data_IF_876700699786
#
_entry.id   IF_876700699786
#
_cell.length_a   1.000
_cell.length_b   1.000
_cell.length_c   1.000
_cell.angle_alpha   90.00
_cell.angle_beta   90.00
_cell.angle_gamma   90.00
#
_symmetry.space_group_name_H-M   'P 1'
#
loop_
_entity.id
_entity.type
_entity.pdbx_description
1 polymer ?
#
# COMPACT_ATOMS: atom_id res chain seq x y z
N UNK A 1 -15.49 35.70 -5.04
CA UNK A 1 -16.36 34.64 -5.53
C UNK A 1 -16.51 34.79 -7.55
N UNK A 2 -15.88 34.01 -7.74
CA UNK A 2 -16.45 34.12 -9.85
C UNK A 2 -18.06 32.93 -9.25
N UNK A 3 -19.05 33.91 -10.48
CA UNK A 3 -19.99 33.03 -10.81
C UNK A 3 -20.31 32.13 -11.76
N UNK A 4 -20.94 30.91 -11.65
CA UNK A 4 -20.14 29.85 -12.66
C UNK A 4 -20.52 30.52 -13.93
N UNK A 5 -20.87 31.39 -14.26
CA UNK A 5 -21.23 32.10 -15.80
C UNK A 5 -19.50 32.68 -16.37
N UNK A 6 -19.14 32.97 -14.82
CA UNK A 6 -17.46 33.75 -15.59
C UNK A 6 -16.49 32.18 -15.14
N UNK A 7 -16.73 31.23 -14.67
CA UNK A 7 -15.84 30.14 -15.09
C UNK A 7 -16.34 29.57 -16.23
N UNK A 8 -17.31 29.64 -17.07
CA UNK A 8 -17.49 29.23 -18.23
C UNK A 8 -17.21 29.58 -19.29
N UNK A 9 -17.30 31.34 -19.29
CA UNK A 9 -16.58 31.75 -20.11
C UNK A 9 -14.87 32.25 -19.91
N UNK A 10 -14.51 31.89 -18.92
CA UNK A 10 -13.01 31.93 -18.85
C UNK A 10 -12.43 30.45 -19.27
N UNK A 11 -13.31 29.29 -19.57
CA UNK A 11 -13.16 28.13 -19.76
C UNK A 11 -13.08 28.22 -21.52
N UNK A 12 -14.00 29.07 -22.45
CA UNK A 12 -14.16 29.03 -23.27
C UNK A 12 -13.22 30.09 -24.47
N UNK A 13 -12.56 30.82 -23.43
CA UNK A 13 -11.50 31.79 -23.55
C UNK A 13 -10.03 31.09 -24.08
N UNK A 14 -9.85 30.06 -23.65
CA UNK A 14 -8.64 29.51 -23.74
C UNK A 14 -7.99 28.87 -24.78
N UNK A 15 -6.62 29.39 -25.43
CA UNK A 15 -6.80 28.94 -26.61
C UNK A 15 -6.15 27.26 -26.87
N UNK A 16 -6.46 26.90 -28.03
CA UNK A 16 -6.11 25.71 -27.85
C UNK A 16 -4.56 25.46 -28.38
N UNK A 17 -4.03 24.72 -27.55
CA UNK A 17 -2.34 24.70 -28.35
C UNK A 17 -1.78 24.14 -28.97
N UNK A 18 -0.96 23.99 -30.15
CA UNK A 18 -0.67 23.51 -30.99
C UNK A 18 -0.50 21.90 -30.90
N UNK A 19 -0.96 21.17 -31.50
CA UNK A 19 -1.32 19.65 -32.07
C UNK A 19 0.57 19.30 -32.43
N UNK A 20 1.01 18.54 -31.62
CA UNK A 20 1.89 17.61 -32.56
C UNK A 20 2.04 16.88 -33.74
N UNK A 21 2.22 17.45 -34.42
CA UNK A 21 2.45 16.22 -36.02
C UNK A 21 2.87 15.15 -36.03
N UNK A 22 2.29 14.30 -36.59
CA UNK A 22 3.12 12.70 -36.64
C UNK A 22 4.48 12.94 -36.75
N UNK A 23 5.21 13.77 -37.51
CA UNK A 23 6.07 14.23 -37.81
C UNK A 23 7.36 14.46 -36.67
N UNK A 24 7.03 15.47 -35.72
CA UNK A 24 7.36 15.84 -34.79
C UNK A 24 7.43 14.74 -33.82
N UNK A 25 6.95 13.48 -33.86
CA UNK A 25 6.26 12.23 -33.11
C UNK A 25 7.69 11.35 -33.31
N UNK A 26 7.80 10.94 -35.06
CA UNK A 26 8.64 10.31 -35.34
C UNK A 26 10.23 10.78 -34.50
N UNK A 27 10.41 11.82 -35.50
CA UNK A 27 12.08 12.55 -34.53
C UNK A 27 11.97 12.23 -32.97
N UNK A 28 10.98 12.40 -32.57
CA UNK A 28 11.24 12.49 -31.06
C UNK A 28 11.65 10.85 -30.64
N UNK A 29 10.84 9.87 -31.25
CA UNK A 29 11.46 8.45 -31.29
C UNK A 29 12.39 7.70 -31.91
N UNK A 30 12.98 8.67 -32.51
CA UNK A 30 14.37 8.25 -33.35
C UNK A 30 15.44 8.59 -32.52
N UNK A 31 14.98 9.85 -31.74
CA UNK A 31 16.79 10.19 -30.67
C UNK A 31 16.41 9.33 -29.51
N UNK A 32 15.28 9.00 -29.14
CA UNK A 32 15.64 8.09 -27.99
C UNK A 32 16.31 6.44 -28.21
N UNK A 33 16.13 6.32 -29.61
CA UNK A 33 16.88 4.86 -30.03
C UNK A 33 18.43 5.07 -30.30
N UNK A 34 18.76 6.20 -30.11
CA UNK A 34 19.84 6.23 -30.76
C UNK A 34 20.91 6.80 -28.78
N UNK A 35 20.24 6.90 -28.19
CA UNK A 35 20.63 6.82 -26.63
C UNK A 35 20.64 5.62 -26.23
N UNK A 36 19.69 4.66 -26.53
CA UNK A 36 20.56 3.35 -25.71
C UNK A 36 22.00 2.51 -26.05
N UNK A 37 22.67 3.37 -27.06
CA UNK A 37 24.04 3.14 -28.08
C UNK A 37 25.56 3.54 -26.68
N UNK A 38 25.35 4.01 -25.58
CA UNK A 38 26.44 4.92 -25.07
C UNK A 38 26.23 3.96 -23.79
N UNK A 39 27.10 3.30 -23.37
CA UNK A 39 27.80 2.61 -21.70
C UNK A 39 28.79 3.06 -21.60
N UNK A 40 28.66 4.02 -20.57
CA UNK A 40 30.10 4.09 -20.15
C UNK A 40 29.89 3.68 -18.36
N UNK A 41 31.17 3.34 -18.41
CA UNK A 41 31.55 2.69 -16.82
C UNK A 41 31.97 3.25 -15.72
N UNK A 42 31.53 3.29 -15.18
CA UNK A 42 31.54 4.00 -13.49
C UNK A 42 32.64 3.17 -12.58
N UNK A 43 33.63 3.70 -12.21
CA UNK A 43 34.90 3.03 -11.62
C UNK A 43 34.58 3.29 -10.12
N UNK A 44 34.39 2.45 -9.41
CA UNK A 44 34.19 2.66 -7.77
C UNK A 44 35.49 3.13 -6.78
N UNK A 45 35.33 4.08 -6.13
CA UNK A 45 36.10 4.11 -5.04
C UNK A 45 36.02 3.90 -3.58
N UNK A 46 36.87 3.41 -3.10
CA UNK A 46 36.85 2.40 -2.08
C UNK A 46 36.71 3.22 -0.28
N UNK A 47 36.13 2.64 0.48
CA UNK A 47 35.84 2.58 1.88
C UNK A 47 37.31 3.64 2.38
N UNK A 48 37.35 4.67 3.69
CA UNK A 48 37.85 4.77 4.77
C UNK A 48 36.82 4.65 6.19
N UNK A 49 37.30 4.09 7.06
CA UNK A 49 36.25 3.48 8.18
C UNK A 49 37.03 4.52 9.25
N UNK A 50 36.69 5.44 10.31
CA UNK A 50 37.25 5.93 11.81
C UNK A 50 35.67 5.79 12.56
N UNK A 51 36.00 5.59 13.69
CA UNK A 51 34.96 5.02 14.69
C UNK A 51 35.10 6.51 15.67
N UNK A 52 33.98 7.05 16.48
CA UNK A 52 33.74 7.69 17.34
C UNK A 52 32.80 7.74 17.98
N UNK A 53 33.05 6.82 19.77
CA UNK A 53 31.82 6.74 20.15
C UNK A 53 31.12 8.40 20.81
N UNK A 54 29.83 8.45 20.66
CA UNK A 54 29.39 9.06 21.91
C UNK A 54 28.05 8.75 22.13
N UNK A 55 27.28 8.59 23.07
CA UNK A 55 25.42 8.39 23.07
C UNK A 55 24.91 9.85 22.96
N UNK A 56 23.96 9.53 22.08
CA UNK A 56 23.35 10.41 21.58
C UNK A 56 21.68 10.39 21.28
N UNK A 57 21.02 10.94 22.42
CA UNK A 57 19.55 10.38 21.81
C UNK A 57 19.32 10.90 20.71
N UNK A 58 18.85 9.35 19.35
CA UNK A 58 18.91 9.69 18.54
C UNK A 58 16.84 9.94 18.44
N UNK A 59 16.76 11.21 17.93
CA UNK A 59 15.94 11.85 17.01
C UNK A 59 15.89 11.20 16.25
N UNK A 60 15.34 10.30 15.34
CA UNK A 60 15.60 9.47 14.23
C UNK A 60 14.15 10.38 13.64
N UNK A 61 14.57 11.95 13.16
CA UNK A 61 13.54 12.43 12.05
C UNK A 61 13.54 11.50 11.03
N UNK A 62 12.85 10.69 10.67
CA UNK A 62 12.78 9.72 9.42
C UNK A 62 11.93 10.50 8.50
N UNK A 63 12.81 11.52 7.98
CA UNK A 63 12.51 11.88 6.61
C UNK A 63 12.59 10.49 5.91
N UNK A 64 11.71 9.85 5.66
CA UNK A 64 11.05 9.15 4.65
C UNK A 64 10.68 10.10 3.61
N UNK A 65 11.39 9.92 2.69
CA UNK A 65 11.35 10.73 1.12
C UNK A 65 9.91 11.13 0.57
N UNK A 66 9.13 11.93 1.39
CA UNK A 66 8.31 12.18 0.90
C UNK A 66 8.32 13.58 -0.18
N UNK A 67 8.87 13.01 -1.61
CA UNK A 67 8.32 13.82 -2.52
C UNK A 67 7.07 14.12 -2.83
N UNK A 68 6.65 14.98 -1.84
CA UNK A 68 4.95 15.95 -2.27
C UNK A 68 5.18 17.02 -3.53
N UNK A 69 5.61 16.28 -4.37
CA UNK A 69 5.02 17.05 -6.06
C UNK A 69 4.12 17.54 -6.16
N UNK A 70 4.09 18.79 -5.90
CA UNK A 70 3.79 20.31 -6.22
C UNK A 70 4.39 20.48 -7.48
N UNK A 71 4.13 19.63 -8.62
CA UNK A 71 4.63 19.95 -9.66
C UNK A 71 3.31 19.76 -11.08
N UNK A 72 3.19 21.07 -11.47
CA UNK A 72 2.41 21.29 -12.17
C UNK A 72 3.21 21.31 -13.56
N UNK A 73 3.10 20.11 -14.04
CA UNK A 73 4.19 19.74 -15.34
C UNK A 73 4.26 18.21 -15.74
N UNK A 74 4.11 17.92 -17.06
CA UNK A 74 3.50 16.98 -17.23
C UNK A 74 4.85 15.91 -16.91
N UNK A 75 4.34 14.16 -16.31
CA UNK A 75 5.14 13.44 -15.55
C UNK A 75 5.73 13.26 -16.73
N UNK A 76 7.40 13.09 -16.22
CA UNK A 76 8.36 12.54 -17.04
C UNK A 76 7.73 10.94 -17.48
N UNK A 77 8.58 10.86 -18.86
CA UNK A 77 8.63 8.86 -19.22
C UNK A 77 9.14 8.25 -18.03
N UNK A 78 10.16 8.45 -17.41
CA UNK A 78 9.89 7.60 -15.60
C UNK A 78 9.04 7.28 -14.96
N UNK A 79 8.19 7.57 -14.92
CA UNK A 79 6.79 7.29 -14.31
C UNK A 79 5.88 6.26 -15.18
N UNK A 80 5.59 6.67 -16.15
CA UNK A 80 4.94 5.14 -17.70
C UNK A 80 5.84 3.95 -17.23
N UNK A 81 6.98 4.35 -17.55
CA UNK A 81 8.27 3.65 -17.59
C UNK A 81 8.39 2.45 -16.41
N UNK A 82 8.16 2.98 -15.38
CA UNK A 82 8.42 2.10 -13.78
C UNK A 82 6.89 1.25 -14.04
N UNK A 83 6.18 2.22 -14.38
CA UNK A 83 4.49 0.81 -14.38
C UNK A 83 4.41 0.13 -15.63
N UNK A 84 5.32 0.33 -16.40
CA UNK A 84 5.06 -0.94 -17.63
C UNK A 84 6.27 -1.69 -17.29
N UNK A 85 7.14 -1.35 -16.17
CA UNK A 85 8.54 -2.07 -15.64
C UNK A 85 7.45 -3.49 -14.88
N UNK A 86 6.65 -2.67 -13.74
CA UNK A 86 5.83 -3.38 -13.04
C UNK A 86 4.84 -4.10 -13.73
N UNK A 87 4.48 -3.78 -14.50
CA UNK A 87 3.06 -4.47 -15.52
C UNK A 87 3.99 -6.32 -16.34
N UNK A 88 5.05 -5.32 -16.51
CA UNK A 88 6.19 -6.92 -17.21
C UNK A 88 6.38 -8.20 -16.23
N UNK A 89 7.32 -7.06 -14.92
CA UNK A 89 7.57 -8.19 -13.82
C UNK A 89 6.24 -8.90 -13.24
N UNK A 90 5.02 -8.31 -12.60
CA UNK A 90 4.04 -9.33 -13.07
C UNK A 90 3.28 -9.94 -13.76
N UNK A 91 3.51 -10.01 -15.09
CA UNK A 91 3.34 -11.14 -16.10
C UNK A 91 4.49 -12.01 -16.11
N UNK A 92 5.34 -11.76 -15.83
CA UNK A 92 6.83 -12.76 -15.79
C UNK A 92 6.70 -13.69 -14.34
N UNK A 93 6.10 -12.90 -13.38
CA UNK A 93 6.12 -14.14 -12.11
C UNK A 93 4.95 -14.70 -11.89
N UNK A 94 5.27 -16.27 -12.54
CA UNK A 94 3.95 -17.03 -12.26
C UNK A 94 3.34 -17.20 -10.45
N UNK A 95 1.99 -17.16 -10.47
CA UNK A 95 1.59 -17.16 -9.27
C UNK A 95 1.88 -18.29 -8.27
N UNK A 96 2.25 -17.38 -6.93
CA UNK A 96 2.81 -18.46 -6.04
C UNK A 96 1.80 -19.17 -4.83
N UNK A 97 0.70 -19.77 -5.93
CA UNK A 97 -0.06 -20.64 -5.18
C UNK A 97 0.43 -21.67 -4.47
N UNK A 98 -0.01 -21.63 -3.02
CA UNK A 98 1.22 -22.72 -2.35
C UNK A 98 0.47 -24.19 -2.80
N UNK A 99 1.80 -24.78 -3.19
CA UNK A 99 1.44 -26.84 -3.70
C UNK A 99 1.11 -27.59 -2.82
N UNK A 100 0.70 -28.88 -3.20
CA UNK A 100 0.09 -29.43 -2.17
C UNK A 100 0.60 -29.91 -0.72
N UNK A 101 -0.11 -29.69 0.34
CA UNK A 101 1.08 -29.66 1.69
C UNK A 101 1.91 -28.77 1.80
N UNK A 102 1.98 -27.50 1.74
CA UNK A 102 2.42 -26.37 1.62
C UNK A 102 1.18 -25.29 1.92
N UNK A 103 1.55 -24.34 2.45
CA UNK A 103 0.80 -22.55 2.85
C UNK A 103 1.45 -21.97 2.39
N UNK A 104 0.34 -21.08 1.52
CA UNK A 104 0.58 -19.43 1.57
C UNK A 104 0.60 -18.89 2.11
N UNK A 105 1.66 -18.03 2.56
CA UNK A 105 1.77 -16.99 4.39
C UNK A 105 2.11 -16.00 3.45
N UNK A 106 1.28 -14.90 4.46
CA UNK A 106 1.18 -13.35 4.45
C UNK A 106 1.85 -12.99 6.02
N UNK A 107 2.68 -11.72 5.65
CA UNK A 107 2.93 -11.45 7.07
C UNK A 107 2.94 -9.87 6.73
N UNK A 108 2.14 -9.16 7.76
CA UNK A 108 1.71 -7.70 7.34
C UNK A 108 2.41 -6.96 8.97
N UNK A 109 3.21 -6.28 8.75
CA UNK A 109 3.70 -5.61 9.72
C UNK A 109 2.88 -4.40 9.30
N UNK A 110 2.32 -3.48 10.85
CA UNK A 110 1.56 -2.69 10.74
C UNK A 110 2.21 -1.53 11.41
N UNK A 111 1.96 0.11 11.25
CA UNK A 111 2.06 0.91 12.30
C UNK A 111 0.30 1.97 11.94
N UNK A 112 -0.10 2.10 13.07
CA UNK A 112 -1.42 2.00 12.53
C UNK A 112 -1.28 3.29 13.53
N UNK A 113 -2.18 4.34 13.33
CA UNK A 113 -2.27 5.14 14.40
C UNK A 113 -3.41 5.19 15.29
N UNK A 114 -3.46 5.24 16.57
CA UNK A 114 -3.94 5.27 17.87
C UNK A 114 -4.05 7.08 18.36
N UNK A 115 -5.58 7.27 18.79
CA UNK A 115 -5.56 9.15 19.01
C UNK A 115 -6.34 8.40 20.32
N UNK A 116 -6.33 9.91 21.63
CA UNK A 116 -6.87 9.60 22.88
C UNK A 116 -6.73 11.02 23.15
N UNK A 117 -7.32 11.20 24.81
CA UNK A 117 -7.34 12.09 24.92
C UNK A 117 -6.94 11.78 26.87
N UNK A 118 -5.85 13.05 27.55
CA UNK A 118 -5.78 12.37 28.82
C UNK A 118 -7.17 12.80 29.50
N UNK A 119 -7.03 12.48 30.97
CA UNK A 119 -8.48 13.16 31.94
C UNK A 119 -8.36 14.43 32.01
N UNK A 120 -7.57 15.42 31.61
CA UNK A 120 -7.86 16.68 31.39
C UNK A 120 -7.96 17.01 30.02
N UNK A 121 -8.22 16.32 29.01
CA UNK A 121 -8.81 16.76 27.41
C UNK A 121 -7.24 16.99 26.81
N UNK A 122 -5.85 17.07 27.10
CA UNK A 122 -5.26 16.87 26.13
C UNK A 122 -4.60 15.96 25.58
N UNK A 123 -5.16 16.32 23.77
CA UNK A 123 -4.83 15.27 22.81
C UNK A 123 -3.33 14.21 23.17
N UNK A 124 -3.58 12.94 22.93
CA UNK A 124 -2.74 11.90 22.89
C UNK A 124 -2.88 11.32 21.45
N UNK A 125 -1.81 11.27 20.44
CA UNK A 125 -1.67 10.62 19.68
C UNK A 125 -0.19 9.50 19.02
N UNK A 126 -0.29 8.46 19.10
CA UNK A 126 0.80 7.48 18.63
C UNK A 126 0.60 6.79 17.77
N UNK A 127 1.58 6.09 17.07
CA UNK A 127 1.67 4.90 16.18
C UNK A 127 2.14 3.82 17.16
N UNK A 128 1.12 2.73 16.83
CA UNK A 128 0.92 1.51 17.68
C UNK A 128 1.67 -0.01 16.37
N UNK A 129 2.36 -0.21 16.77
CA UNK A 129 2.37 -1.73 16.00
C UNK A 129 2.02 -2.84 15.96
N UNK A 130 1.02 -3.48 15.39
CA UNK A 130 0.54 -4.73 14.96
C UNK A 130 1.38 -5.90 13.90
N UNK A 131 1.71 -6.78 14.24
CA UNK A 131 2.01 -7.90 13.23
C UNK A 131 1.09 -8.85 13.33
N UNK A 132 0.40 -8.95 11.86
CA UNK A 132 -0.54 -10.02 11.60
C UNK A 132 0.15 -11.12 10.30
N UNK A 133 0.12 -12.36 10.81
CA UNK A 133 0.43 -13.66 10.41
C UNK A 133 -0.46 -14.40 9.68
N UNK A 134 -0.73 -14.77 8.80
CA UNK A 134 -1.80 -15.88 8.12
C UNK A 134 -0.83 -17.26 7.24
N UNK A 135 -1.02 -18.08 7.30
CA UNK A 135 -0.98 -19.32 6.64
C UNK A 135 -2.51 -19.97 6.41
N UNK A 136 -2.39 -19.85 5.08
CA UNK A 136 -3.75 -20.40 4.02
C UNK A 136 -3.11 -21.85 3.34
N UNK A 137 -3.68 -23.25 3.41
CA UNK A 137 -3.32 -24.21 3.02
C UNK A 137 -3.44 -24.40 1.80
N UNK A 138 -3.11 -24.95 0.89
CA UNK A 138 -3.72 -25.43 -0.63
C UNK A 138 -4.76 -25.83 -0.91
N UNK A 139 -5.17 -26.75 0.05
CA UNK A 139 -6.88 -27.46 0.77
C UNK A 139 -7.60 -25.91 1.86
N UNK A 140 -7.87 -25.17 0.88
CA UNK A 140 -8.84 -24.10 1.58
C UNK A 140 -9.53 -24.31 2.33
N UNK A 141 -10.45 -26.01 2.65
CA UNK A 141 -10.88 -26.81 3.55
C UNK A 141 -10.19 -27.09 4.59
N UNK A 142 -8.95 -26.96 4.71
CA UNK A 142 -7.98 -27.66 5.95
C UNK A 142 -7.90 -26.55 7.01
N UNK A 143 -6.85 -26.23 7.68
CA UNK A 143 -6.59 -25.59 9.09
C UNK A 143 -6.15 -24.29 8.48
N UNK A 144 -6.77 -23.10 8.40
CA UNK A 144 -5.92 -21.90 8.47
C UNK A 144 -5.21 -21.49 9.80
N UNK A 145 -4.29 -21.00 10.05
CA UNK A 145 -3.74 -20.09 11.32
C UNK A 145 -3.77 -18.65 10.82
N UNK A 146 -4.21 -17.86 12.01
CA UNK A 146 -3.75 -16.28 11.80
C UNK A 146 -2.85 -16.10 13.14
N UNK A 147 -1.98 -15.37 13.33
CA UNK A 147 -1.39 -14.89 14.53
C UNK A 147 -1.33 -13.72 14.61
N UNK A 148 -1.67 -12.69 15.51
CA UNK A 148 -2.28 -11.33 15.48
C UNK A 148 -0.95 -11.09 16.56
N UNK A 149 0.19 -10.10 16.52
CA UNK A 149 1.01 -9.63 17.51
C UNK A 149 0.79 -8.23 17.91
N UNK A 150 0.17 -8.06 18.83
CA UNK A 150 0.08 -6.65 19.20
C UNK A 150 1.83 -6.48 20.23
N UNK A 151 2.47 -5.33 19.56
CA UNK A 151 4.01 -5.81 19.99
C UNK A 151 4.54 -4.82 21.05
N UNK A 152 3.29 -4.03 21.04
CA UNK A 152 3.51 -2.66 22.67
C UNK A 152 5.32 -1.85 21.72
N UNK A 153 4.97 -2.02 21.11
CA UNK A 153 5.74 -0.41 20.62
C UNK A 153 5.16 0.57 19.87
N UNK A 154 5.95 1.82 20.30
CA UNK A 154 5.14 2.92 20.35
C UNK A 154 5.66 4.53 19.43
N UNK A 155 5.52 4.81 18.86
CA UNK A 155 6.05 5.94 18.74
C UNK A 155 5.02 7.39 18.61
N UNK A 156 4.76 8.63 19.98
CA UNK A 156 4.75 9.65 19.94
C UNK A 156 4.72 10.28 19.06
N UNK A 157 3.20 10.66 18.03
CA UNK A 157 3.01 11.57 17.40
C UNK A 157 2.77 13.17 18.12
N UNK A 158 1.52 13.04 19.16
CA UNK A 158 1.46 14.23 20.08
C UNK A 158 1.20 13.58 21.85
N UNK A 159 1.87 14.39 22.20
CA UNK A 159 2.35 13.90 24.09
C UNK A 159 3.48 12.83 23.98
N UNK A 160 3.81 12.47 25.18
CA UNK A 160 4.63 11.56 25.48
C UNK A 160 3.88 10.99 26.43
N UNK A 161 4.95 9.73 27.07
CA UNK A 161 5.09 9.16 28.16
C UNK A 161 4.68 9.96 30.01
N UNK A 162 5.30 11.14 29.28
CA UNK A 162 5.25 11.55 30.92
C UNK A 162 4.12 12.39 31.29
N UNK A 163 3.12 12.83 30.05
CA UNK A 163 2.36 13.16 30.15
C UNK A 163 0.70 12.41 30.21
N UNK A 164 1.42 11.05 29.40
CA UNK A 164 0.38 9.49 29.90
C UNK A 164 0.56 9.14 31.17
N UNK A 165 1.85 9.27 31.73
CA UNK A 165 1.76 8.89 33.47
C UNK A 165 0.86 10.13 34.11
N UNK A 166 0.86 11.05 34.12
CA UNK A 166 0.46 12.26 34.83
C UNK A 166 -0.61 12.58 34.71
N UNK A 167 -1.62 12.24 33.44
CA UNK A 167 -2.72 12.58 33.80
C UNK A 167 -3.59 11.09 32.66
N UNK A 168 -3.15 9.90 32.68
CA UNK A 168 -3.64 8.85 31.79
C UNK A 168 -3.33 8.75 30.40
N UNK A 169 -3.61 7.88 29.83
CA UNK A 169 -3.21 7.79 28.41
C UNK A 169 -4.90 8.05 27.79
N UNK A 170 -6.14 8.20 28.31
CA UNK A 170 -7.37 7.67 28.00
C UNK A 170 -7.21 5.90 26.94
N UNK A 171 -6.71 4.77 27.84
CA UNK A 171 -6.81 3.91 26.89
C UNK A 171 -5.89 3.57 25.75
N UNK A 172 -5.40 4.43 25.07
CA UNK A 172 -4.20 4.97 24.14
C UNK A 172 -3.80 3.49 24.04
N UNK A 173 -2.63 2.93 24.79
CA UNK A 173 -2.12 2.09 24.87
C UNK A 173 -2.84 0.43 25.33
N UNK A 174 -2.63 -0.12 24.19
CA UNK A 174 -3.12 -1.75 24.13
C UNK A 174 -2.01 -2.44 24.57
N UNK A 175 -2.57 -3.17 25.75
CA UNK A 175 -1.09 -4.28 26.16
C UNK A 175 -0.39 -5.04 25.51
N UNK A 176 0.45 -5.81 24.99
CA UNK A 176 1.11 -6.89 24.11
C UNK A 176 0.63 -7.66 24.14
N UNK A 177 0.30 -8.47 22.94
CA UNK A 177 -0.74 -9.74 23.10
C UNK A 177 -0.27 -10.60 22.06
N UNK A 178 -0.06 -11.54 21.81
CA UNK A 178 -0.17 -12.82 21.22
C UNK A 178 -1.63 -13.44 20.82
N UNK A 179 -2.47 -13.54 19.73
CA UNK A 179 -3.63 -14.05 19.70
C UNK A 179 -3.48 -15.29 18.46
N UNK A 180 -3.51 -16.28 18.94
CA UNK A 180 -3.62 -17.27 17.54
C UNK A 180 -4.98 -17.75 17.23
N UNK A 181 -4.87 -18.12 16.28
CA UNK A 181 -6.38 -18.27 16.17
C UNK A 181 -6.25 -18.94 14.62
N UNK A 182 -7.33 -20.49 14.82
CA UNK A 182 -7.43 -21.59 13.40
C UNK A 182 -9.32 -21.47 13.16
N UNK A 183 -8.81 -22.08 11.87
CA UNK A 183 -10.34 -21.53 11.45
C UNK A 183 -10.53 -22.08 9.76
N UNK A 184 -11.16 -22.84 9.52
CA UNK A 184 -11.03 -23.40 8.48
C UNK A 184 -11.72 -22.19 7.14
N UNK A 185 -11.56 -22.13 6.31
CA UNK A 185 -12.10 -21.17 5.16
C UNK A 185 -11.31 -19.81 5.54
N UNK A 186 -10.51 -19.34 6.35
CA UNK A 186 -10.31 -18.01 7.33
C UNK A 186 -11.36 -17.81 8.12
N UNK A 187 -12.38 -18.39 8.92
CA UNK A 187 -13.24 -18.33 10.02
C UNK A 187 -12.35 -17.87 11.05
N UNK A 188 -11.92 -17.08 11.26
CA UNK A 188 -11.49 -17.14 12.72
C UNK A 188 -12.26 -16.70 13.82
N UNK A 189 -12.36 -16.37 15.14
CA UNK A 189 -13.67 -15.99 16.48
C UNK A 189 -13.63 -15.01 16.45
N UNK A 190 -12.38 -14.33 16.22
CA UNK A 190 -11.96 -12.79 16.11
C UNK A 190 -12.62 -12.09 15.06
N UNK A 191 -13.13 -12.34 13.97
CA UNK A 191 -13.06 -11.48 13.35
C UNK A 191 -13.89 -10.18 13.00
N UNK A 192 -13.19 -9.09 12.79
CA UNK A 192 -13.67 -7.75 12.85
C UNK A 192 -13.13 -7.28 10.69
N UNK A 193 -13.23 -8.31 10.03
CA UNK A 193 -13.42 -7.44 8.88
C UNK A 193 -12.35 -7.25 8.33
N UNK A 194 -10.65 -7.05 9.07
CA UNK A 194 -10.12 -7.15 8.41
C UNK A 194 -9.21 -8.28 7.68
N UNK A 195 -9.32 -9.46 7.24
CA UNK A 195 -8.54 -10.65 7.56
C UNK A 195 -9.31 -11.95 7.85
N UNK A 196 -11.14 -11.80 7.47
CA UNK A 196 -11.68 -13.31 7.23
C UNK A 196 -13.07 -12.15 7.52
N UNK A 197 -14.14 -13.16 7.01
CA UNK A 197 -15.96 -12.93 6.96
C UNK A 197 -15.94 -13.74 8.40
N UNK A 198 -17.00 -12.68 9.44
CA UNK A 198 -17.48 -13.59 10.61
C UNK A 198 -17.96 -15.12 10.26
N UNK A 199 -18.30 -16.36 11.15
CA UNK A 199 -18.07 -17.84 10.39
C UNK A 199 -19.52 -18.04 9.80
N UNK A 200 -19.43 -17.98 8.01
CA UNK A 200 -20.66 -17.92 7.45
C UNK A 200 -21.36 -19.55 7.80
N UNK A 201 -22.23 -19.57 8.35
CA UNK A 201 -22.87 -20.63 8.67
C UNK A 201 -23.66 -21.74 7.72
N UNK A 202 -22.84 -22.74 7.14
CA UNK A 202 -23.04 -23.54 6.08
C UNK A 202 -22.55 -23.40 4.45
N UNK A 203 -21.85 -22.31 4.37
CA UNK A 203 -21.10 -22.83 2.69
C UNK A 203 -20.20 -23.20 2.67
N UNK A 204 -19.85 -24.06 1.97
CA UNK A 204 -18.32 -24.80 1.81
C UNK A 204 -17.30 -23.75 0.78
N UNK A 205 -16.25 -23.68 1.87
CA UNK A 205 -15.06 -22.91 1.21
C UNK A 205 -15.18 -22.84 -0.13
N UNK A 206 -15.06 -23.77 -1.27
CA UNK A 206 -14.87 -23.92 -2.41
C UNK A 206 -16.07 -22.46 -2.81
N UNK A 207 -17.22 -22.49 -2.36
CA UNK A 207 -18.38 -21.97 -2.87
C UNK A 207 -18.05 -20.62 -2.03
N UNK A 208 -17.89 -20.19 -1.45
CA UNK A 208 -17.93 -19.02 -0.48
C UNK A 208 -17.68 -17.81 -1.37
N UNK A 209 -18.77 -16.91 -1.58
CA UNK A 209 -18.04 -15.37 -2.28
C UNK A 209 -16.91 -14.85 -1.73
N UNK A 210 -16.37 -14.72 -2.58
CA UNK A 210 -15.09 -13.55 -1.96
C UNK A 210 -15.42 -12.03 -1.97
N UNK A 211 -14.65 -11.31 -1.78
CA UNK A 211 -14.56 -9.85 -2.02
C UNK A 211 -13.23 -9.23 -2.36
N UNK A 212 -12.90 -8.03 -2.36
CA UNK A 212 -11.57 -7.35 -2.27
C UNK A 212 -11.32 -7.40 -1.33
N UNK A 213 -11.76 -7.66 0.07
CA UNK A 213 -10.27 -7.90 1.13
C UNK A 213 -10.16 -9.04 1.49
N UNK A 214 -11.72 -10.30 1.26
CA UNK A 214 -11.01 -11.90 1.60
C UNK A 214 -11.03 -12.24 0.07
N UNK A 215 -10.14 -11.84 -0.67
CA UNK A 215 -10.39 -12.79 -1.92
C UNK A 215 -10.14 -14.17 -2.06
N UNK A 216 -11.51 -14.81 -2.22
CA UNK A 216 -11.83 -16.34 -2.76
C UNK A 216 -11.31 -16.62 -4.26
N UNK A 217 -10.61 -17.91 -4.21
CA UNK A 217 -10.11 -18.37 -5.53
C UNK A 217 -11.44 -17.72 -6.77
N UNK A 218 -12.34 -18.22 -6.72
CA UNK A 218 -13.68 -17.78 -6.72
C UNK A 218 -14.00 -16.58 -7.78
N UNK A 219 -13.82 -15.85 -6.23
CA UNK A 219 -13.66 -14.31 -6.74
C UNK A 219 -12.45 -13.59 -7.53
N UNK A 220 -11.36 -14.05 -7.53
CA UNK A 220 -10.24 -13.89 -8.35
C UNK A 220 -10.13 -14.11 -9.44
N UNK A 221 -10.94 -15.47 -9.72
CA UNK A 221 -11.12 -15.92 -11.17
C UNK A 221 -12.56 -15.18 -11.92
N UNK A 222 -13.46 -14.95 -11.16
CA UNK A 222 -14.48 -14.34 -11.59
C UNK A 222 -13.74 -12.47 -11.85
N UNK A 223 -12.94 -11.65 -11.81
CA UNK A 223 -12.61 -10.61 -11.93
C UNK A 223 -12.03 -10.19 -13.37
N UNK A 224 -12.30 -9.47 -13.95
CA UNK A 224 -12.09 -9.21 -16.03
C UNK A 224 -10.44 -9.41 -15.62
N UNK A 225 -9.91 -10.26 -16.40
CA UNK A 225 -8.39 -10.15 -17.27
C UNK A 225 -8.13 -8.68 -17.91
N UNK A 226 -9.68 -8.31 -18.69
CA UNK A 226 -9.02 -6.83 -19.66
C UNK A 226 -8.95 -5.40 -18.30
N UNK A 227 -7.94 -4.80 -18.48
CA UNK A 227 -7.74 -3.73 -17.50
C UNK A 227 -8.55 -3.00 -17.25
N UNK A 228 -9.38 -2.39 -18.64
CA UNK A 228 -10.71 -1.56 -18.99
C UNK A 228 -11.75 -1.95 -18.27
N UNK A 229 -12.09 -3.14 -18.40
CA UNK A 229 -13.52 -3.47 -17.82
C UNK A 229 -12.72 -3.99 -16.00
N UNK A 230 -11.34 -4.59 -15.53
CA UNK A 230 -11.81 -4.40 -14.08
C UNK A 230 -11.53 -2.98 -13.64
N UNK A 231 -10.82 -1.98 -14.15
CA UNK A 231 -10.99 -0.53 -14.00
C UNK A 231 -12.63 -0.04 -13.03
N UNK A 232 -13.69 0.02 -14.54
CA UNK A 232 -14.50 -0.14 -14.41
C UNK A 232 -15.50 -0.95 -13.15
N UNK A 233 -14.74 -2.04 -13.06
CA UNK A 233 -15.62 -2.74 -12.08
C UNK A 233 -14.84 -2.48 -10.93
N UNK A 234 -13.94 -1.96 -10.54
CA UNK A 234 -13.06 -1.06 -9.32
C UNK A 234 -14.28 0.22 -9.01
N UNK A 235 -13.98 0.91 -10.26
CA UNK A 235 -14.85 2.26 -9.59
C UNK A 235 -16.32 2.41 -9.23
N UNK A 236 -17.45 1.19 -10.07
CA UNK A 236 -18.35 0.34 -9.91
C UNK A 236 -18.33 -0.20 -8.15
N UNK A 237 -17.83 -0.53 -8.00
CA UNK A 237 -17.73 -1.41 -6.66
C UNK A 237 -17.17 0.24 -5.65
N UNK A 238 -16.46 0.48 -5.74
CA UNK A 238 -15.90 1.89 -4.66
C UNK A 238 -17.05 3.51 -5.67
N UNK A 239 -17.92 3.35 -5.85
CA UNK A 239 -18.57 4.55 -6.55
C UNK A 239 -19.09 5.40 -4.59
N UNK A 240 -19.35 4.58 -4.16
CA UNK A 240 -19.44 5.93 -2.73
C UNK A 240 -18.39 6.52 -2.17
N UNK A 241 -17.55 5.69 -2.25
CA UNK A 241 -16.53 5.71 -1.23
C UNK A 241 -14.78 6.37 -1.97
N UNK A 242 -15.51 6.14 -3.70
CA UNK A 242 -13.93 7.17 -4.20
C UNK A 242 -12.87 6.46 -4.74
N UNK A 243 -11.70 7.03 -5.00
CA UNK A 243 -10.69 6.74 -5.84
C UNK A 243 -10.11 6.32 -4.52
N UNK A 244 -9.77 6.38 -3.17
CA UNK A 244 -8.72 5.68 -2.27
C UNK A 244 -9.17 4.43 -2.17
N UNK A 245 -10.36 4.29 -1.88
CA UNK A 245 -10.78 3.05 -1.76
C UNK A 245 -10.55 1.89 -2.87
N UNK A 246 -10.83 2.36 -3.96
CA UNK A 246 -9.97 1.71 -5.16
C UNK A 246 -9.06 1.08 -5.51
N UNK A 247 -8.10 1.62 -4.70
CA UNK A 247 -6.77 1.80 -4.33
C UNK A 247 -6.47 0.51 -3.43
N UNK A 248 -7.07 0.76 -2.33
CA UNK A 248 -7.58 -0.37 -1.03
C UNK A 248 -7.96 -1.19 -1.50
N UNK A 249 -8.63 -1.53 -2.44
CA UNK A 249 -9.44 -2.74 -3.01
C UNK A 249 -8.35 -3.62 -3.78
N UNK A 250 -7.96 -2.74 -4.61
CA UNK A 250 -7.04 -3.44 -5.64
C UNK A 250 -5.51 -4.12 -4.37
N UNK A 251 -5.21 -3.35 -3.50
CA UNK A 251 -4.47 -3.94 -1.98
C UNK A 251 -4.91 -4.99 -2.15
N UNK A 252 -6.03 -5.48 -1.40
CA UNK A 252 -6.47 -6.57 -0.88
C UNK A 252 -6.30 -7.94 -1.33
N UNK A 253 -6.46 -7.34 -3.33
CA UNK A 253 -6.06 -8.90 -4.25
C UNK A 253 -5.03 -8.71 -4.84
N UNK A 254 -3.47 -8.00 -4.71
CA UNK A 254 -2.37 -7.88 -4.99
C UNK A 254 -1.65 -8.44 -3.86
N UNK A 255 -2.41 -8.82 -2.46
CA UNK A 255 -1.50 -9.44 -0.82
C UNK A 255 -2.25 -10.66 -1.17
N UNK A 256 -2.97 -11.36 -2.11
CA UNK A 256 -3.35 -12.51 -2.26
C UNK A 256 -2.66 -13.47 -3.29
N UNK A 257 -2.68 -14.75 -2.96
CA UNK A 257 -2.13 -15.88 -4.44
C UNK A 257 -2.89 -15.31 -5.77
N UNK A 258 -2.81 -14.09 -6.14
CA UNK A 258 -3.22 -13.29 -7.22
C UNK A 258 -2.17 -14.03 -8.28
N UNK A 259 -2.90 -14.34 -9.83
CA UNK A 259 -1.84 -14.58 -10.84
C UNK A 259 -1.30 -13.44 -10.98
N UNK A 260 0.25 -13.88 -11.90
CA UNK A 260 0.85 -12.39 -12.56
C UNK A 260 0.06 -11.73 -13.28
N UNK A 261 -0.59 -12.57 -14.21
CA UNK A 261 -1.83 -11.91 -15.52
C UNK A 261 -2.84 -11.16 -14.87
N UNK A 262 -3.11 -11.49 -13.75
CA UNK A 262 -4.41 -10.62 -12.67
C UNK A 262 -3.58 -9.60 -11.99
N UNK A 263 -2.09 -9.53 -11.67
CA UNK A 263 -1.53 -8.55 -10.63
C UNK A 263 -1.18 -7.58 -11.82
N UNK A 264 -0.86 -8.17 -13.11
CA UNK A 264 -0.56 -6.84 -13.91
C UNK A 264 -1.90 -6.11 -14.86
N UNK A 265 -3.02 -6.94 -14.58
CA UNK A 265 -4.17 -6.38 -14.92
C UNK A 265 -4.99 -5.24 -14.51
N UNK A 266 -4.52 -5.18 -13.01
CA UNK A 266 -4.98 -4.63 -11.81
C UNK A 266 -4.04 -3.46 -11.74
N UNK A 267 -2.72 -3.64 -12.16
CA UNK A 267 -2.10 -2.19 -12.27
C UNK A 267 -2.33 -1.42 -13.41
N UNK A 268 -2.52 -1.98 -14.67
CA UNK A 268 -3.37 -1.32 -15.92
C UNK A 268 -4.32 -0.85 -15.54
N UNK A 269 -5.00 -1.31 -14.96
CA UNK A 269 -6.31 -0.61 -14.19
C UNK A 269 -6.18 0.50 -13.61
N UNK A 270 -5.56 0.73 -12.45
CA UNK A 270 -5.00 1.79 -11.72
C UNK A 270 -4.73 2.41 -12.13
N UNK A 271 -3.78 2.56 -13.49
CA UNK A 271 -3.25 3.63 -14.47
C UNK A 271 -4.16 4.33 -14.98
N UNK A 272 -5.71 3.96 -15.34
CA UNK A 272 -6.49 4.23 -15.41
C UNK A 272 -7.51 5.63 -14.40
N UNK A 273 -7.38 4.95 -13.18
CA UNK A 273 -7.49 6.49 -12.02
C UNK A 273 -7.16 7.30 -12.72
N UNK A 274 -8.22 8.46 -12.49
CA UNK A 274 -8.21 10.00 -12.24
C UNK A 274 -7.41 10.37 -10.94
N UNK A 275 -6.61 11.11 -11.06
CA UNK A 275 -5.89 11.59 -10.36
C UNK A 275 -4.94 10.48 -9.33
N UNK A 276 -4.47 9.36 -9.92
CA UNK A 276 -3.62 8.81 -9.46
C UNK A 276 -1.92 9.03 -10.03
N UNK A 277 -1.30 9.18 -9.06
CA UNK A 277 0.04 9.67 -9.15
C UNK A 277 0.93 8.56 -9.14
N UNK A 278 2.50 8.46 -9.90
CA UNK A 278 3.36 7.54 -9.43
C UNK A 278 4.52 7.96 -9.11
N UNK A 279 5.00 7.61 -8.26
CA UNK A 279 6.47 7.90 -7.02
C UNK A 279 7.47 6.73 -7.08
N UNK A 280 8.61 6.30 -8.18
CA UNK A 280 9.53 5.65 -8.08
C UNK A 280 10.31 6.30 -6.91
N UNK A 281 10.90 5.27 -7.06
CA UNK A 281 12.18 5.17 -5.39
C UNK A 281 11.34 5.21 -3.88
N UNK A 282 10.24 4.99 -4.27
CA UNK A 282 9.35 4.85 -3.00
C UNK A 282 10.03 3.92 -1.92
N UNK A 283 10.12 4.00 -0.85
CA UNK A 283 10.35 3.08 0.78
C UNK A 283 9.98 2.50 1.01
N UNK A 284 9.27 1.39 1.61
CA UNK A 284 7.95 1.32 2.33
C UNK A 284 8.66 0.98 3.52
N UNK A 285 7.94 0.41 4.38
CA UNK A 285 7.91 0.26 6.14
C UNK A 285 9.41 -0.74 6.73
N UNK A 286 10.10 -1.48 5.73
CA UNK A 286 10.74 -1.71 6.03
C UNK A 286 12.49 -1.89 5.07
N UNK A 287 12.32 -0.32 4.73
CA UNK A 287 13.62 0.07 4.19
C UNK A 287 13.60 -0.68 2.47
N UNK A 288 12.88 -1.66 1.95
CA UNK A 288 12.25 -2.21 0.70
C UNK A 288 12.20 -0.89 -0.50
N UNK A 289 13.07 -0.69 -1.34
CA UNK A 289 12.51 -0.09 -2.26
C UNK A 289 11.84 -0.48 -3.33
N UNK A 290 11.03 0.78 -4.06
CA UNK A 290 9.19 0.30 -4.95
C UNK A 290 9.02 1.40 -5.61
N UNK A 291 7.97 1.06 -6.37
CA UNK A 291 7.20 2.35 -6.97
C UNK A 291 5.69 2.26 -6.21
N UNK A 292 5.58 3.71 -5.69
CA UNK A 292 4.44 3.86 -5.47
C UNK A 292 3.82 4.44 -6.53
N UNK A 293 2.00 3.78 -6.09
CA UNK A 293 0.97 4.11 -6.97
C UNK A 293 0.16 5.45 -5.35
N UNK A 294 -0.26 5.85 -6.22
CA UNK A 294 -1.03 6.96 -4.87
C UNK A 294 -1.87 7.96 -5.76
N UNK A 295 -3.42 8.34 -4.50
CA UNK A 295 -3.94 9.38 -4.96
C UNK A 295 -4.61 9.85 -3.75
N UNK A 296 -4.69 11.52 -4.11
CA UNK A 296 -4.88 12.25 -2.68
C UNK A 296 -6.37 12.43 -2.79
N UNK A 297 -7.03 12.33 -1.76
CA UNK A 297 -8.60 12.22 -1.72
C UNK A 297 -8.87 13.40 -0.32
N UNK A 298 -9.36 14.63 -0.60
CA UNK A 298 -9.31 15.47 0.54
C UNK A 298 -8.41 15.43 1.53
N UNK A 299 -8.39 15.05 2.60
CA UNK A 299 -7.65 15.79 3.94
C UNK A 299 -6.41 14.55 3.43
N UNK A 300 -6.33 13.17 2.90
CA UNK A 300 -5.22 12.43 2.94
C UNK A 300 -4.93 11.64 1.78
N UNK A 301 -3.70 10.96 1.60
CA UNK A 301 -2.90 10.64 0.19
C UNK A 301 -2.72 8.93 0.94
N UNK A 302 -3.51 8.08 0.35
CA UNK A 302 -3.65 6.84 -0.10
C UNK A 302 -2.61 6.50 -0.69
N UNK A 303 -1.39 5.57 -0.63
CA UNK A 303 -0.41 5.21 -1.26
C UNK A 303 -0.03 3.40 -1.16
N UNK A 304 -0.42 2.70 -2.22
CA UNK A 304 0.46 1.37 -2.29
C UNK A 304 1.58 1.25 -2.79
N UNK A 305 2.61 0.65 -2.21
CA UNK A 305 4.20 0.29 -2.81
C UNK A 305 4.72 -1.03 -3.28
N UNK A 306 4.92 -1.09 -4.61
CA UNK A 306 5.17 -2.29 -5.36
C UNK A 306 6.84 -2.59 -5.38
N UNK A 307 7.26 -3.78 -5.11
CA UNK A 307 8.55 -4.07 -5.90
C UNK A 307 8.63 -4.22 -7.16
N UNK A 308 9.70 -3.03 -8.10
CA UNK A 308 9.55 -2.89 -9.68
C UNK A 308 10.23 -4.31 -10.18
N UNK A 309 10.87 -4.91 -9.97
CA UNK A 309 11.11 -6.19 -10.51
C UNK A 309 10.84 -7.43 -10.33
N UNK A 310 9.40 -7.57 -9.03
CA UNK A 310 8.74 -9.08 -9.54
C UNK A 310 7.25 -8.77 -9.16
N UNK A 311 7.13 -7.28 -8.83
CA UNK A 311 5.35 -6.91 -8.89
C UNK A 311 4.94 -6.89 -8.23
N UNK A 312 5.28 -7.45 -6.68
CA UNK A 312 4.87 -7.40 -5.41
C UNK A 312 4.67 -6.56 -4.35
N UNK A 313 3.55 -6.62 -3.99
CA UNK A 313 3.21 -5.62 -2.91
C UNK A 313 3.72 -5.83 -1.93
N UNK A 314 4.36 -4.49 -1.43
CA UNK A 314 5.15 -4.35 -0.40
C UNK A 314 4.79 -3.73 0.60
N UNK A 315 3.26 -2.67 0.92
CA UNK A 315 2.76 -2.59 1.58
C UNK A 315 1.95 -1.29 0.94
N UNK A 316 1.20 -0.44 2.22
CA UNK A 316 0.56 0.57 1.99
C UNK A 316 1.14 2.08 3.05
N UNK A 317 0.57 2.89 2.60
CA UNK A 317 0.66 4.29 3.60
C UNK A 317 -0.46 5.43 3.52
N UNK A 318 -1.06 5.73 4.13
CA UNK A 318 -2.28 7.12 4.72
C UNK A 318 -1.52 7.88 4.93
N UNK A 319 -1.34 9.05 3.95
CA UNK A 319 -0.38 10.13 4.76
C UNK A 319 -1.87 11.75 4.62
N UNK A 320 -1.56 12.08 5.67
CA UNK A 320 -2.17 13.66 6.10
C UNK A 320 -1.48 13.95 4.91
N UNK A 321 -2.40 14.86 3.73
CA UNK A 321 -2.56 15.82 2.49
C UNK A 321 -2.33 17.31 3.51
N UNK A 322 -3.13 17.53 4.73
CA UNK A 322 -3.46 18.39 4.90
C UNK A 322 -3.25 18.82 6.60
N UNK A 323 -3.34 20.17 7.44
CA UNK A 323 -3.20 19.48 8.66
C UNK A 323 -4.49 18.77 9.10
N UNK A 324 -4.40 17.71 10.19
CA UNK A 324 -5.56 17.04 10.71
C UNK A 324 -6.34 17.07 11.46
N UNK A 325 -7.52 16.96 11.29
CA UNK A 325 -8.87 17.03 11.96
C UNK A 325 -9.72 16.37 12.07
N UNK A 326 -10.15 16.24 13.22
CA UNK A 326 -11.14 15.16 13.61
C UNK A 326 -10.29 14.01 14.80
N UNK A 327 -9.85 12.74 14.47
CA UNK A 327 -9.43 11.86 15.05
C UNK A 327 -8.12 12.00 14.58
N UNK A 328 -7.51 12.85 13.85
CA UNK A 328 -6.20 13.27 13.38
C UNK A 328 -5.69 14.79 13.94
N UNK A 329 -6.43 15.56 14.51
CA UNK A 329 -6.26 16.51 15.14
C UNK A 329 -5.11 16.98 15.76
N UNK A 330 -4.31 18.36 15.27
CA UNK A 330 -2.82 18.49 15.73
C UNK A 330 -1.97 17.75 15.15
N UNK A 331 -1.84 16.97 13.98
CA UNK A 331 -1.31 16.23 13.49
C UNK A 331 -0.93 17.33 11.93
N UNK A 332 0.18 17.24 11.71
CA UNK A 332 1.21 18.40 11.07
C UNK A 332 0.62 17.47 9.40
N UNK A 333 0.53 18.35 8.47
CA UNK A 333 0.34 17.76 7.07
C UNK A 333 1.95 17.26 6.86
N UNK A 334 1.86 16.03 5.88
CA UNK A 334 2.89 15.33 5.96
C UNK A 334 3.03 13.77 6.82
N UNK A 335 2.17 14.21 8.15
CA UNK A 335 2.03 12.71 8.74
C UNK A 335 1.64 11.45 8.51
N UNK A 336 2.38 10.22 8.55
CA UNK A 336 1.99 8.89 8.48
C UNK A 336 1.01 8.70 9.51
N UNK A 337 0.29 8.66 8.83
CA UNK A 337 -1.17 7.88 9.68
C UNK A 337 -1.09 6.25 10.05
N UNK A 338 -0.99 6.03 8.82
CA UNK A 338 -1.16 4.34 8.53
C UNK A 338 0.20 3.32 7.74
N UNK A 339 0.91 2.87 8.07
CA UNK A 339 1.76 2.40 7.09
C UNK A 339 1.94 0.95 7.21
N UNK A 340 2.42 -0.05 6.15
CA UNK A 340 2.43 -1.34 6.45
C UNK A 340 3.76 -1.71 5.77
N UNK A 341 4.37 -2.94 5.75
CA UNK A 341 5.03 -3.94 5.31
C UNK A 341 4.54 -4.93 4.90
N UNK A 342 4.46 -5.51 3.42
CA UNK A 342 3.70 -6.83 3.78
C UNK A 342 4.79 -8.03 2.89
N UNK A 343 4.88 -9.37 3.22
CA UNK A 343 5.99 -10.33 2.83
C UNK A 343 4.54 -11.16 2.50
N UNK A 344 4.98 -11.98 1.51
CA UNK A 344 3.79 -13.40 0.73
C UNK A 344 5.33 -14.22 0.25
N UNK A 345 4.31 -15.39 0.29
CA UNK A 345 5.03 -16.70 -0.21
C UNK A 345 4.80 -17.84 0.34
N UNK A 346 5.40 -19.08 0.12
CA UNK A 346 4.85 -20.34 -0.07
C UNK A 346 5.87 -20.81 0.94
N UNK A 347 5.41 -21.41 2.10
CA UNK A 347 6.07 -22.19 3.71
C UNK A 347 5.85 -23.49 3.31
N UNK A 348 6.61 -24.51 4.50
CA UNK A 348 6.65 -25.99 3.77
C UNK A 348 5.88 -26.32 5.30
N UNK A 349 5.37 -25.93 6.43
CA UNK A 349 4.57 -26.01 7.37
C UNK A 349 4.04 -25.06 8.18
N UNK A 350 2.64 -25.70 8.75
CA UNK A 350 2.32 -24.23 9.77
C UNK A 350 3.23 -23.69 10.25
N UNK A 351 3.01 -22.57 11.08
CA UNK A 351 4.04 -21.76 11.29
C UNK A 351 5.32 -21.32 10.72
N UNK A 352 5.95 -22.39 9.65
CA UNK A 352 6.80 -21.92 9.05
C UNK A 352 6.95 -19.84 8.75
N UNK A 353 7.94 -19.56 8.40
CA UNK A 353 8.21 -17.83 8.10
C UNK A 353 8.74 -17.85 7.31
N UNK A 354 8.59 -16.90 6.42
CA UNK A 354 9.54 -16.17 5.35
C UNK A 354 10.55 -15.20 6.40
N UNK A 355 11.81 -15.60 6.09
CA UNK A 355 13.27 -14.88 6.61
C UNK A 355 12.81 -13.38 6.30
N UNK A 356 12.85 -12.56 7.32
CA UNK A 356 13.05 -10.98 7.72
C UNK A 356 11.40 -10.44 7.72
N UNK A 357 10.33 -11.57 7.64
CA UNK A 357 9.34 -11.14 7.85
C UNK A 357 9.12 -10.53 9.54
#
# INVERSE_FOLDING_TARGET
MWTDEELDQALADQPAGPGFSAEARARALSRLRQADAVVVPLVASARRRTAWWWAAAAAVVILAGVALGATTGRAPAATAAAVAQLDQASAATTGTSAGPGRYFYTATREWALGAAQTSKGNPLAQLQETLYETWIPHDRSGDWIKITTVTGRTRWLIGDDDLARREGDGGLRSRPTVTREHGPCGDYPSANGELGTAPAPAVPCDRRPGDWYTPTPAFLAGLPDDPEQLYERLRTDAADLGPAEMLRMAGGVLTCEAAGQLRSSVYRALMLMPGLDVTTGAVDLDGRHGVALGVTTGATRQEIVIDPRTGLYLGERLVLAQPGSGMWQGLPTGTVADYTAVTTGTVAGPADRISGA
#
